data_IF_988389672063
#
_entry.id   IF_988389672063
#
_cell.length_a   1.000
_cell.length_b   1.000
_cell.length_c   1.000
_cell.angle_alpha   90.00
_cell.angle_beta   90.00
_cell.angle_gamma   90.00
#
_symmetry.space_group_name_H-M   'P 1'
#
loop_
_entity.id
_entity.type
_entity.pdbx_description
1 polymer ?
#
# COMPACT_ATOMS: atom_id res chain seq x y z
N UNK A 1 24.68 -6.00 41.59
CA UNK A 1 24.18 -4.81 41.40
C UNK A 1 22.92 -4.88 40.49
N UNK A 2 22.24 -4.42 41.48
CA UNK A 2 20.42 -4.45 40.68
C UNK A 2 20.26 -3.70 39.81
N UNK A 3 20.70 -4.10 38.74
CA UNK A 3 20.03 -2.19 37.64
C UNK A 3 19.06 -1.78 37.93
N UNK A 4 18.16 -0.44 38.35
CA UNK A 4 16.93 -0.41 38.36
C UNK A 4 16.59 -0.82 37.49
N UNK A 5 14.98 -1.43 36.98
CA UNK A 5 14.42 -1.82 35.73
C UNK A 5 14.09 -0.64 35.04
N UNK A 6 13.83 1.11 35.10
CA UNK A 6 14.15 1.80 34.67
C UNK A 6 15.21 2.29 33.78
N UNK A 7 16.69 1.43 34.33
CA UNK A 7 17.99 1.75 33.50
C UNK A 7 17.81 0.81 32.54
N UNK A 8 17.16 -0.09 32.91
CA UNK A 8 16.84 -1.52 31.63
C UNK A 8 16.28 -0.93 30.93
N UNK A 9 14.82 -0.73 30.86
CA UNK A 9 14.08 0.13 30.02
C UNK A 9 15.00 1.42 28.67
N UNK A 10 15.28 2.21 29.58
CA UNK A 10 16.40 3.28 29.05
C UNK A 10 17.40 2.62 27.91
N UNK A 11 18.22 1.81 28.38
CA UNK A 11 19.27 1.05 27.67
C UNK A 11 18.75 0.30 26.56
N UNK A 12 17.33 -0.45 26.78
CA UNK A 12 16.68 -0.84 25.39
C UNK A 12 16.46 0.40 24.43
N UNK A 13 15.82 1.41 24.62
CA UNK A 13 15.52 2.33 23.75
C UNK A 13 16.42 3.00 23.11
N UNK A 14 17.16 2.82 23.56
CA UNK A 14 18.86 3.81 22.86
C UNK A 14 19.34 2.73 22.56
N UNK A 15 19.60 1.13 22.69
CA UNK A 15 19.83 0.37 21.96
C UNK A 15 19.22 0.08 20.34
N UNK A 16 17.92 0.62 20.44
CA UNK A 16 17.06 0.56 19.37
C UNK A 16 17.40 1.85 18.66
N UNK A 17 17.11 2.60 19.14
CA UNK A 17 17.72 4.04 18.27
C UNK A 17 19.38 4.13 17.49
N UNK A 18 20.13 3.55 18.32
CA UNK A 18 21.21 3.96 17.59
C UNK A 18 21.04 2.46 16.92
N UNK A 19 20.26 1.02 16.90
CA UNK A 19 20.59 0.23 15.35
C UNK A 19 19.83 1.08 14.49
N UNK A 20 18.74 1.55 14.55
CA UNK A 20 18.10 2.70 13.64
C UNK A 20 18.73 3.37 13.03
N UNK A 21 19.94 4.12 13.58
CA UNK A 21 20.84 5.54 13.08
C UNK A 21 21.89 4.80 12.27
N UNK A 22 22.45 3.90 12.86
CA UNK A 22 23.74 2.71 12.17
C UNK A 22 22.96 2.35 10.70
N UNK A 23 21.39 1.27 10.98
CA UNK A 23 21.01 1.27 9.44
C UNK A 23 20.93 2.08 8.61
N UNK A 24 20.39 3.31 8.93
CA UNK A 24 20.15 4.24 7.94
C UNK A 24 21.29 4.99 7.71
N UNK A 25 22.25 5.21 8.33
CA UNK A 25 24.12 6.05 8.13
C UNK A 25 24.52 4.72 7.60
N UNK A 26 24.50 3.51 7.38
CA UNK A 26 25.03 2.31 6.22
C UNK A 26 24.23 2.83 5.18
N UNK A 27 22.90 2.68 5.42
CA UNK A 27 22.04 3.12 3.61
C UNK A 27 22.25 4.17 3.19
N UNK A 28 22.77 5.35 3.74
CA UNK A 28 23.16 6.51 3.00
C UNK A 28 24.82 6.20 2.38
N UNK A 29 25.67 5.77 3.43
CA UNK A 29 26.69 5.36 3.29
C UNK A 29 27.20 4.80 1.93
N UNK A 30 26.25 3.76 1.54
CA UNK A 30 26.32 2.53 0.80
C UNK A 30 25.54 3.65 -0.62
N UNK A 31 24.79 4.59 -0.72
CA UNK A 31 24.30 5.24 -1.74
C UNK A 31 25.32 6.47 -2.06
N UNK A 32 25.75 7.11 -0.86
CA UNK A 32 26.33 8.00 -1.45
C UNK A 32 28.45 7.47 -1.59
N UNK A 33 28.69 6.25 -1.33
CA UNK A 33 30.06 5.57 -1.82
C UNK A 33 29.12 5.15 -2.84
N UNK A 34 28.31 4.70 -3.72
CA UNK A 34 28.19 4.25 -4.75
C UNK A 34 27.52 5.45 -5.68
N UNK A 35 27.58 6.84 -5.26
CA UNK A 35 27.20 7.53 -6.45
C UNK A 35 28.92 8.70 -6.24
N UNK A 36 29.77 8.57 -5.42
CA UNK A 36 31.08 8.65 -5.68
C UNK A 36 31.83 7.85 -6.23
N UNK A 37 31.59 6.56 -6.31
CA UNK A 37 32.73 5.60 -7.11
C UNK A 37 32.01 5.44 -8.25
N UNK A 38 30.73 5.92 -8.45
CA UNK A 38 29.93 5.28 -9.52
C UNK A 38 30.56 6.42 -10.84
N UNK A 39 31.18 5.90 -11.93
CA UNK A 39 31.15 6.67 -13.26
C UNK A 39 29.94 7.49 -13.88
N UNK A 40 30.14 8.82 -13.79
CA UNK A 40 29.09 9.91 -13.96
C UNK A 40 28.73 10.01 -15.61
N UNK A 41 28.43 9.02 -16.37
CA UNK A 41 28.01 8.67 -17.91
C UNK A 41 26.94 9.85 -18.28
N UNK A 42 27.01 11.02 -18.75
CA UNK A 42 26.09 11.62 -19.05
C UNK A 42 25.67 11.89 -20.24
N UNK A 43 24.80 10.48 -20.71
CA UNK A 43 24.49 10.15 -21.96
C UNK A 43 23.15 11.06 -22.08
N UNK A 44 22.82 11.56 -23.52
CA UNK A 44 21.35 11.95 -23.89
C UNK A 44 19.98 11.14 -23.57
N UNK A 45 20.08 10.19 -23.89
CA UNK A 45 18.84 9.19 -23.50
C UNK A 45 18.90 8.42 -21.74
N UNK A 46 19.90 8.89 -21.20
CA UNK A 46 19.62 8.38 -19.96
C UNK A 46 18.68 8.65 -18.82
N UNK A 47 18.45 10.22 -19.27
CA UNK A 47 17.17 10.94 -17.99
C UNK A 47 15.60 10.69 -19.41
N UNK A 48 15.79 10.22 -20.47
CA UNK A 48 14.52 9.71 -20.77
C UNK A 48 13.29 8.86 -19.94
N UNK A 49 12.18 8.68 -19.75
CA UNK A 49 11.82 7.58 -19.31
C UNK A 49 11.48 6.38 -20.29
N UNK A 50 11.69 4.96 -19.84
CA UNK A 50 12.03 3.85 -20.25
C UNK A 50 10.56 3.37 -21.17
N UNK A 51 10.51 2.98 -22.24
CA UNK A 51 9.17 3.18 -23.03
C UNK A 51 9.14 2.17 -24.15
N UNK A 52 10.28 1.03 -23.80
CA UNK A 52 10.68 -0.63 -25.20
C UNK A 52 11.39 -0.07 -25.83
N UNK A 53 12.05 1.15 -25.92
CA UNK A 53 12.52 1.51 -26.83
C UNK A 53 11.99 2.71 -28.04
N UNK A 54 10.81 3.25 -27.28
CA UNK A 54 10.07 4.04 -28.20
C UNK A 54 10.29 5.63 -27.45
N UNK A 55 10.24 7.15 -28.15
CA UNK A 55 9.94 7.93 -26.78
C UNK A 55 8.94 8.45 -26.42
N UNK A 56 8.93 8.31 -25.16
CA UNK A 56 7.59 8.74 -24.37
C UNK A 56 6.63 9.85 -25.17
N UNK A 57 5.73 10.01 -25.37
CA UNK A 57 4.54 10.43 -25.97
C UNK A 57 3.43 10.80 -25.00
N UNK A 58 3.19 12.03 -24.74
CA UNK A 58 2.02 12.41 -23.43
C UNK A 58 2.07 12.49 -22.09
N UNK A 59 0.97 12.62 -21.56
CA UNK A 59 1.68 12.88 -19.90
C UNK A 59 0.56 12.20 -19.33
N UNK A 60 1.89 11.55 -18.17
CA UNK A 60 1.51 10.55 -17.79
C UNK A 60 -0.01 10.95 -16.49
N UNK A 61 -0.42 11.29 -17.35
CA UNK A 61 -1.98 11.38 -16.30
C UNK A 61 -3.20 9.85 -16.75
N UNK A 62 -2.77 9.07 -15.51
CA UNK A 62 -3.42 8.13 -15.29
C UNK A 62 -4.58 8.76 -14.56
N UNK A 63 -6.11 8.05 -14.83
CA UNK A 63 -6.58 7.97 -14.26
C UNK A 63 -7.05 7.28 -13.33
N UNK A 64 -6.56 7.31 -12.07
CA UNK A 64 -6.61 6.03 -10.51
C UNK A 64 -7.76 6.05 -10.43
N UNK A 65 -7.92 4.60 -10.63
CA UNK A 65 -9.63 4.63 -10.14
C UNK A 65 -10.10 4.57 -8.65
N UNK A 66 -11.12 5.05 -8.75
CA UNK A 66 -11.95 5.29 -7.15
C UNK A 66 -11.82 4.14 -6.37
N UNK A 67 -11.43 2.56 -6.92
CA UNK A 67 -10.88 1.73 -6.65
C UNK A 67 -9.73 1.28 -4.98
N UNK A 68 -8.92 2.17 -5.83
CA UNK A 68 -7.91 2.54 -4.57
C UNK A 68 -7.88 3.12 -3.42
N UNK A 69 -8.97 4.24 -3.81
CA UNK A 69 -9.44 4.93 -2.17
C UNK A 69 -10.28 4.12 -1.39
N UNK A 70 -11.03 3.05 -2.41
CA UNK A 70 -12.15 2.35 -1.03
C UNK A 70 -11.05 1.28 -0.52
N UNK A 71 -10.21 0.90 -0.69
CA UNK A 71 -9.27 -0.24 -0.57
C UNK A 71 -8.32 0.56 0.74
N UNK A 72 -7.95 1.91 0.49
CA UNK A 72 -7.33 2.49 1.30
C UNK A 72 -8.33 3.05 2.72
N UNK A 73 -9.34 3.65 2.24
CA UNK A 73 -10.23 4.04 3.50
C UNK A 73 -10.57 2.93 4.49
N UNK A 74 -10.77 1.16 3.69
CA UNK A 74 -11.01 0.29 4.26
C UNK A 74 -9.72 -0.38 5.48
N UNK A 75 -8.16 -0.59 4.59
CA UNK A 75 -7.44 -0.75 5.62
C UNK A 75 -7.11 0.27 6.62
N UNK A 76 -7.50 1.81 6.49
CA UNK A 76 -6.87 1.88 8.11
C UNK A 76 -7.91 2.22 8.55
N UNK A 77 -9.39 2.00 8.53
CA UNK A 77 -10.37 1.54 9.47
C UNK A 77 -10.16 -0.08 10.04
N UNK A 78 -9.43 -0.99 9.02
CA UNK A 78 -9.65 -1.86 9.69
C UNK A 78 -8.33 -2.25 10.57
N UNK A 79 -7.06 -1.29 10.19
CA UNK A 79 -5.79 -0.75 11.09
C UNK A 79 -6.41 -0.66 12.58
N UNK A 80 -7.38 0.29 12.45
CA UNK A 80 -7.76 1.18 13.82
C UNK A 80 -8.29 0.01 14.61
N UNK A 81 -9.21 -1.21 14.31
CA UNK A 81 -9.75 -1.77 14.76
C UNK A 81 -9.30 -2.96 14.93
N UNK A 82 -8.25 -3.53 14.68
CA UNK A 82 -6.81 -4.37 15.07
C UNK A 82 -6.20 -3.91 16.33
N UNK A 83 -6.32 -2.67 15.86
CA UNK A 83 -5.49 -2.01 17.47
C UNK A 83 -6.64 -2.08 19.22
N UNK A 84 -7.52 -1.98 18.64
CA UNK A 84 -9.14 -1.95 19.83
C UNK A 84 -8.78 -3.52 20.13
N UNK A 85 -8.72 -4.09 19.28
CA UNK A 85 -8.81 -5.86 19.23
C UNK A 85 -7.02 -6.45 20.44
N UNK A 86 -6.27 -5.28 19.75
CA UNK A 86 -4.95 -5.45 20.65
C UNK A 86 -5.07 -5.42 22.32
N UNK A 87 -5.33 -4.17 21.95
CA UNK A 87 -5.81 -3.54 23.32
C UNK A 87 -6.66 -4.45 24.44
N UNK A 88 -7.67 -5.01 23.76
CA UNK A 88 -8.13 -6.30 24.39
C UNK A 88 -7.98 -7.65 24.70
N UNK A 89 -6.71 -7.58 23.82
CA UNK A 89 -5.94 -8.95 23.81
C UNK A 89 -4.84 -8.94 25.11
N UNK A 90 -4.13 -7.60 25.51
CA UNK A 90 -3.37 -7.30 26.50
C UNK A 90 -4.38 -7.67 27.69
N UNK A 91 -5.41 -7.56 28.07
CA UNK A 91 -6.08 -7.58 29.45
C UNK A 91 -7.70 -8.76 29.37
N UNK A 92 -7.21 -9.44 28.37
CA UNK A 92 -8.45 -10.86 27.85
C UNK A 92 -9.04 -11.58 29.26
N UNK A 93 -8.20 -12.02 30.81
CA UNK A 93 -7.99 -12.52 31.53
C UNK A 93 -8.97 -11.65 32.67
N UNK A 94 -8.42 -9.95 32.59
CA UNK A 94 -9.36 -9.28 33.66
C UNK A 94 -10.44 -8.58 33.13
N UNK A 95 -10.74 -8.31 31.54
CA UNK A 95 -12.51 -8.86 31.24
C UNK A 95 -12.83 -9.79 30.84
N UNK A 96 -13.15 -10.95 31.61
CA UNK A 96 -13.39 -12.15 31.52
C UNK A 96 -14.51 -12.10 30.43
N UNK A 97 -15.88 -13.17 30.58
CA UNK A 97 -16.78 -13.32 29.50
C UNK A 97 -17.46 -12.15 28.71
N UNK A 98 -17.87 -11.30 29.39
CA UNK A 98 -18.35 -10.38 28.68
C UNK A 98 -17.45 -9.69 27.90
N UNK A 99 -15.80 -8.91 28.27
CA UNK A 99 -15.28 -8.55 27.39
C UNK A 99 -14.62 -10.20 25.95
N UNK A 100 -14.80 -11.24 26.50
CA UNK A 100 -14.95 -12.12 25.23
C UNK A 100 -16.37 -11.73 24.23
N UNK A 101 -17.51 -11.58 24.55
CA UNK A 101 -18.75 -11.39 24.09
C UNK A 101 -18.72 -10.15 23.58
N UNK A 102 -17.83 -9.36 23.74
CA UNK A 102 -17.71 -8.04 23.30
C UNK A 102 -16.82 -7.90 21.98
N UNK A 103 -15.89 -8.85 21.90
CA UNK A 103 -14.32 -9.06 21.42
C UNK A 103 -15.23 -9.59 19.78
N UNK A 104 -16.08 -10.82 20.20
CA UNK A 104 -16.34 -11.52 18.94
C UNK A 104 -17.61 -10.86 18.47
N UNK A 105 -18.36 -10.33 18.97
CA UNK A 105 -19.06 -9.21 18.32
C UNK A 105 -18.52 -8.02 17.31
N UNK A 106 -17.43 -7.84 17.85
CA UNK A 106 -16.65 -6.97 17.29
C UNK A 106 -15.88 -6.81 15.80
N UNK A 107 -15.70 -8.13 16.09
CA UNK A 107 -14.84 -9.41 14.99
C UNK A 107 -15.93 -9.79 13.85
N UNK A 108 -16.75 -10.40 14.38
CA UNK A 108 -18.23 -10.23 13.53
C UNK A 108 -18.73 -8.87 12.64
N UNK A 109 -18.51 -7.75 13.32
CA UNK A 109 -19.00 -6.51 12.55
C UNK A 109 -17.70 -6.25 11.57
N UNK A 110 -16.73 -6.69 12.32
CA UNK A 110 -14.91 -6.59 10.93
C UNK A 110 -15.59 -7.35 9.41
N UNK A 111 -15.42 -8.58 9.92
CA UNK A 111 -16.17 -9.93 8.47
C UNK A 111 -16.85 -9.66 8.39
N UNK A 112 -18.43 -8.64 8.42
CA UNK A 112 -19.44 -8.04 7.94
C UNK A 112 -18.89 -7.30 6.83
N UNK A 113 -18.09 -6.30 7.67
CA UNK A 113 -17.72 -4.74 6.32
C UNK A 113 -16.67 -6.02 5.48
N UNK A 114 -15.61 -6.55 5.70
CA UNK A 114 -14.93 -7.36 4.89
C UNK A 114 -15.69 -8.14 3.61
N UNK A 115 -16.49 -9.00 3.85
CA UNK A 115 -17.74 -9.10 3.28
C UNK A 115 -18.56 -8.58 2.08
N UNK A 116 -18.75 -6.80 2.82
CA UNK A 116 -19.73 -5.97 1.90
C UNK A 116 -18.50 -5.83 0.88
N UNK A 117 -17.62 -5.16 1.38
CA UNK A 117 -16.39 -4.71 0.56
C UNK A 117 -16.37 -5.80 -1.00
N UNK A 118 -15.93 -7.21 -0.34
CA UNK A 118 -15.71 -7.79 -1.31
C UNK A 118 -17.12 -8.00 -2.32
N UNK A 119 -18.29 -8.16 -1.72
CA UNK A 119 -19.53 -8.35 -2.67
C UNK A 119 -19.33 -6.75 -3.59
N UNK A 120 -19.15 -5.46 -3.45
CA UNK A 120 -18.42 -4.11 -3.75
C UNK A 120 -18.11 -4.67 -5.31
N UNK A 121 -17.12 -5.33 -4.85
CA UNK A 121 -16.04 -5.74 -6.27
C UNK A 121 -15.49 -4.47 -5.87
N UNK A 122 -15.12 -3.64 -5.14
CA UNK A 122 -13.65 -3.14 -4.79
C UNK A 122 -12.12 -3.70 -4.50
N UNK A 123 -12.65 -5.37 -4.68
CA UNK A 123 -11.51 -6.29 -4.60
C UNK A 123 -10.91 -6.33 -5.80
N UNK A 124 -12.01 -6.20 -7.17
CA UNK A 124 -12.04 -6.36 -8.26
C UNK A 124 -10.88 -5.55 -9.33
N UNK A 125 -9.67 -6.14 -9.57
CA UNK A 125 -9.27 -5.24 -10.57
C UNK A 125 -8.68 -5.49 -11.93
N UNK A 126 -10.17 -6.92 -12.09
CA UNK A 126 -10.51 -6.68 -13.75
C UNK A 126 -10.38 -5.56 -14.38
N UNK A 127 -10.05 -5.41 -15.44
CA UNK A 127 -10.22 -4.04 -16.30
C UNK A 127 -11.59 -4.62 -17.14
N UNK A 128 -12.33 -3.61 -17.17
CA UNK A 128 -14.07 -3.83 -17.81
C UNK A 128 -13.22 -3.81 -19.40
N UNK A 129 -13.58 -5.08 -19.48
CA UNK A 129 -12.67 -5.02 -20.96
C UNK A 129 -13.77 -3.92 -21.92
N UNK A 130 -13.29 -2.67 -22.71
CA UNK A 130 -14.48 -1.82 -23.09
C UNK A 130 -14.24 -2.93 -24.69
N UNK A 131 -15.42 -3.22 -24.43
CA UNK A 131 -16.18 -4.33 -25.45
C UNK A 131 -17.07 -3.14 -26.72
N UNK A 132 -16.63 -2.31 -27.08
CA UNK A 132 -16.17 -1.31 -28.50
C UNK A 132 -15.36 -1.51 -29.36
N UNK A 133 -15.40 -0.99 -30.39
CA UNK A 133 -15.85 -1.20 -31.17
C UNK A 133 -14.84 -1.51 -32.45
N UNK A 134 -15.68 -3.07 -32.96
CA UNK A 134 -15.81 -3.37 -34.42
C UNK A 134 -16.71 -2.53 -35.31
N UNK A 135 -16.63 -1.38 -35.31
CA UNK A 135 -17.13 -0.64 -36.45
C UNK A 135 -16.87 -1.33 -37.48
N UNK A 136 -17.76 -2.36 -38.27
CA UNK A 136 -17.77 -2.76 -39.49
C UNK A 136 -17.47 -1.75 -40.65
N UNK A 137 -15.96 -1.38 -41.44
CA UNK A 137 -15.86 -0.31 -42.03
C UNK A 137 -17.13 -0.51 -43.13
N UNK A 138 -17.90 -1.81 -43.38
CA UNK A 138 -19.13 -1.68 -44.71
C UNK A 138 -20.12 -0.74 -44.25
N UNK A 139 -20.81 -0.18 -42.98
CA UNK A 139 -21.87 0.46 -43.36
C UNK A 139 -21.35 1.72 -43.54
N UNK A 140 -20.01 2.20 -43.98
CA UNK A 140 -19.50 3.42 -44.38
C UNK A 140 -19.56 3.74 -46.16
N UNK A 141 -19.73 2.61 -46.80
CA UNK A 141 -19.20 2.41 -48.25
C UNK A 141 -21.09 2.36 -48.57
N UNK A 142 -21.89 2.00 -48.09
CA UNK A 142 -23.26 1.63 -48.35
C UNK A 142 -23.92 2.62 -48.35
N UNK A 143 -23.74 3.73 -47.46
CA UNK A 143 -24.71 5.37 -47.64
C UNK A 143 -23.98 5.92 -48.15
N UNK A 144 -23.24 5.56 -49.04
CA UNK A 144 -22.63 6.79 -49.74
C UNK A 144 -22.73 6.91 -51.22
N UNK A 145 -23.85 5.93 -51.22
CA UNK A 145 -24.33 5.68 -52.85
C UNK A 145 -25.75 5.63 -52.65
N UNK A 146 -26.41 6.45 -52.25
CA UNK A 146 -27.83 6.91 -52.29
C UNK A 146 -28.09 8.10 -51.72
#
# INVERSE_FOLDING_TARGET
MSMSTSTEVIAHHWAFAIFLIVAIGLCCLMLVGGWFLGGRARARHKNTPFESGIDSVGSARLRLSAKFYLVAMFFVIFDVEALYLFAWSTSIRESGWVGFVEAAIFILVLLAGLVYLVRIGALDWTPARSRREHINPENSISNRQQ
#
